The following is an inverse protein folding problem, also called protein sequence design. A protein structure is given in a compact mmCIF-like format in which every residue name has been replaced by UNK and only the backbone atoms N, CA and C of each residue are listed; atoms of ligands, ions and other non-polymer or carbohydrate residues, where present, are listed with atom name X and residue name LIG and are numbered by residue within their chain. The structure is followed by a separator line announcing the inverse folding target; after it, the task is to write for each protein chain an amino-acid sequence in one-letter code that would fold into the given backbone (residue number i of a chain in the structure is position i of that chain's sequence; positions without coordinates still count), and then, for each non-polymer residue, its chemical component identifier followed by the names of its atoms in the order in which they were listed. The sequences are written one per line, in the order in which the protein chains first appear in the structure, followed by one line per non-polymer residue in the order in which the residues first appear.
data_IF_460148859279
#
_entry.id   IF_460148859279
#
_cell.length_a   1.000
_cell.length_b   1.000
_cell.length_c   1.000
_cell.angle_alpha   90.00
_cell.angle_beta   90.00
_cell.angle_gamma   90.00
#
_symmetry.space_group_name_H-M   'P 1'
#
loop_
_entity.id
_entity.type
_entity.pdbx_description
1 polymer ?
#
# COMPACT_ATOMS: atom_id res chain seq x y z
N UNK A 1 26.96 -36.86 4.68
CA UNK A 1 25.55 -37.77 3.94
C UNK A 1 25.94 -38.94 3.16
N UNK A 2 25.03 -39.41 2.90
CA UNK A 2 25.56 -40.57 2.72
C UNK A 2 24.61 -40.97 1.35
N UNK A 3 25.45 -41.48 0.36
CA UNK A 3 24.79 -41.81 -0.88
C UNK A 3 23.02 -42.54 -1.28
N UNK A 4 22.97 -43.01 0.12
CA UNK A 4 22.02 -43.50 0.29
C UNK A 4 20.56 -42.80 0.46
N UNK A 5 21.15 -41.73 0.91
CA UNK A 5 19.92 -40.68 1.12
C UNK A 5 19.85 -39.75 0.09
N UNK A 6 20.89 -39.70 -0.87
CA UNK A 6 20.57 -39.06 -2.16
C UNK A 6 19.98 -39.65 -3.06
N UNK A 7 19.66 -40.68 -3.10
CA UNK A 7 18.51 -41.83 -3.68
C UNK A 7 17.17 -41.81 -3.28
N UNK A 8 16.84 -41.66 -2.12
CA UNK A 8 15.52 -41.44 -1.69
C UNK A 8 14.76 -40.11 -1.83
N UNK A 9 15.93 -39.07 -1.46
CA UNK A 9 15.21 -37.70 -2.14
C UNK A 9 15.03 -37.05 -3.71
N UNK A 10 15.08 -38.04 -4.45
CA UNK A 10 15.25 -37.49 -6.30
C UNK A 10 13.90 -37.19 -6.48
N UNK A 11 12.81 -37.51 -6.03
CA UNK A 11 11.27 -36.89 -6.18
C UNK A 11 10.97 -35.98 -5.45
N UNK A 12 11.45 -35.79 -4.46
CA UNK A 12 11.40 -34.56 -3.58
C UNK A 12 12.30 -33.34 -4.12
N UNK A 13 13.10 -32.82 -4.68
CA UNK A 13 14.21 -32.29 -5.43
C UNK A 13 13.64 -31.98 -6.56
N UNK A 14 13.11 -32.94 -7.25
CA UNK A 14 12.61 -31.61 -8.69
C UNK A 14 11.16 -31.09 -8.10
N UNK A 15 10.67 -30.78 -7.19
CA UNK A 15 9.98 -30.25 -6.80
C UNK A 15 10.02 -28.68 -5.39
N UNK A 16 10.85 -28.99 -5.26
CA UNK A 16 12.13 -27.71 -4.34
C UNK A 16 12.42 -27.22 -4.94
N UNK A 17 13.47 -27.33 -6.09
CA UNK A 17 14.03 -27.08 -7.23
C UNK A 17 13.18 -26.18 -8.28
N UNK A 18 12.09 -26.49 -8.51
CA UNK A 18 10.92 -26.14 -9.38
C UNK A 18 10.24 -24.69 -8.66
N UNK A 19 10.25 -25.02 -6.99
CA UNK A 19 10.05 -24.36 -5.98
C UNK A 19 11.02 -22.78 -6.09
N UNK A 20 11.96 -23.14 -6.34
CA UNK A 20 13.53 -22.64 -5.57
C UNK A 20 13.50 -21.49 -7.28
N UNK A 21 13.13 -22.57 -8.39
CA UNK A 21 13.44 -21.74 -9.68
C UNK A 21 12.02 -20.07 -9.98
N UNK A 22 10.67 -20.83 -9.22
CA UNK A 22 10.20 -19.98 -9.59
C UNK A 22 10.04 -19.02 -8.52
N UNK A 23 10.54 -19.06 -7.68
CA UNK A 23 11.57 -17.93 -6.47
C UNK A 23 12.57 -16.85 -7.37
N UNK A 24 13.54 -17.97 -8.11
CA UNK A 24 14.07 -17.23 -8.80
C UNK A 24 14.04 -16.12 -9.89
N UNK A 25 13.01 -16.63 -10.62
CA UNK A 25 12.25 -15.81 -11.62
C UNK A 25 11.03 -14.86 -10.94
N UNK A 26 10.71 -14.24 -9.82
CA UNK A 26 10.07 -12.87 -9.27
C UNK A 26 10.88 -12.32 -8.90
N UNK A 27 11.08 -11.39 -9.07
CA UNK A 27 12.29 -10.27 -8.55
C UNK A 27 11.66 -10.20 -6.84
N UNK A 28 12.29 -10.37 -6.07
CA UNK A 28 12.23 -10.32 -4.65
C UNK A 28 12.83 -8.89 -4.43
N UNK A 29 11.91 -7.84 -4.50
CA UNK A 29 12.16 -6.58 -4.29
C UNK A 29 11.55 -6.82 -2.86
N UNK A 30 12.39 -6.65 -1.83
CA UNK A 30 12.56 -7.31 -0.64
C UNK A 30 11.36 -6.85 -0.03
N UNK A 31 10.16 -7.93 0.08
CA UNK A 31 9.02 -7.67 0.82
C UNK A 31 9.49 -7.83 2.31
N UNK A 32 8.61 -6.13 2.56
CA UNK A 32 8.27 -5.64 3.77
C UNK A 32 7.45 -6.80 4.50
N UNK A 33 7.57 -7.49 4.98
CA UNK A 33 6.20 -8.58 6.17
C UNK A 33 5.19 -7.74 6.60
N UNK A 34 5.59 -6.55 6.96
CA UNK A 34 4.78 -5.88 8.04
C UNK A 34 3.56 -5.32 6.71
N UNK A 35 3.74 -5.65 5.17
CA UNK A 35 2.60 -5.08 4.83
C UNK A 35 1.37 -6.15 4.04
N UNK A 36 0.29 -6.02 4.76
CA UNK A 36 -0.77 -6.60 3.79
C UNK A 36 -0.98 -5.83 2.68
N UNK A 37 -1.54 -7.00 1.79
CA UNK A 37 -2.07 -6.62 0.36
C UNK A 37 -3.16 -7.90 0.18
N UNK A 38 -4.38 -7.07 -0.27
CA UNK A 38 -5.60 -8.56 -0.58
C UNK A 38 -5.00 -8.88 -2.08
N UNK A 39 -5.27 -10.76 -2.18
CA UNK A 39 -5.21 -11.49 -3.07
C UNK A 39 -6.12 -11.26 -4.13
N UNK A 40 -5.56 -11.00 -5.05
CA UNK A 40 -6.36 -11.39 -6.37
C UNK A 40 -6.42 -12.70 -7.12
N UNK A 41 -7.47 -12.75 -7.17
CA UNK A 41 -7.95 -14.21 -8.13
C UNK A 41 -7.95 -13.91 -9.82
N UNK A 42 -7.39 -15.12 -10.60
CA UNK A 42 -6.96 -15.47 -11.74
C UNK A 42 -7.64 -13.68 -12.71
N UNK A 43 -9.25 -13.66 -12.35
CA UNK A 43 -9.64 -12.75 -13.01
C UNK A 43 -8.95 -11.18 -12.64
N UNK A 44 -8.43 -10.97 -11.92
CA UNK A 44 -7.82 -9.57 -10.63
C UNK A 44 -9.01 -8.90 -10.50
N UNK A 45 -9.93 -10.10 -9.53
CA UNK A 45 -10.46 -9.27 -8.75
C UNK A 45 -10.29 -9.94 -7.14
N UNK A 46 -10.39 -8.77 -5.93
CA UNK A 46 -10.16 -8.86 -4.92
C UNK A 46 -11.38 -8.84 -3.84
N UNK A 47 -11.07 -9.50 -2.23
CA UNK A 47 -12.63 -9.31 -1.84
C UNK A 47 -11.73 -9.26 0.15
N UNK A 48 -11.98 -8.38 0.86
CA UNK A 48 -11.08 -8.50 1.99
C UNK A 48 -11.63 -6.99 3.22
N UNK A 49 -12.27 -8.00 4.26
CA UNK A 49 -13.07 -6.81 5.38
C UNK A 49 -11.34 -6.31 6.17
N UNK A 50 -10.90 -4.74 5.96
CA UNK A 50 -9.95 -4.48 6.99
C UNK A 50 -10.74 -3.00 7.44
N UNK A 51 -10.13 -3.15 9.20
CA UNK A 51 -10.60 -1.58 9.58
C UNK A 51 -9.09 -1.10 9.94
N UNK A 52 -9.23 0.49 9.47
CA UNK A 52 -8.43 1.50 9.75
C UNK A 52 -8.34 1.87 11.19
N UNK A 53 -7.09 1.73 11.89
CA UNK A 53 -6.31 1.82 12.99
C UNK A 53 -6.21 3.28 13.01
N UNK A 54 -6.20 4.14 14.45
CA UNK A 54 -6.20 5.15 15.10
C UNK A 54 -4.09 5.30 15.39
N UNK A 55 -4.45 6.76 15.27
CA UNK A 55 -2.59 7.48 14.97
C UNK A 55 -2.14 6.25 16.66
N UNK A 56 -0.33 6.20 15.98
CA UNK A 56 0.10 5.51 17.27
C UNK A 56 0.36 6.54 18.17
N UNK A 57 1.15 6.12 19.15
CA UNK A 57 1.95 6.41 20.66
C UNK A 57 2.51 7.61 19.50
N UNK A 58 2.60 8.76 20.18
CA UNK A 58 3.76 9.91 19.92
C UNK A 58 3.22 10.27 18.46
N UNK A 59 2.26 10.05 17.22
CA UNK A 59 1.81 10.49 16.13
C UNK A 59 0.22 11.27 16.27
N UNK A 60 -0.05 12.26 15.99
CA UNK A 60 -1.30 12.91 15.21
C UNK A 60 -2.43 12.44 14.36
N UNK A 61 -1.69 11.70 13.44
CA UNK A 61 -2.56 11.10 11.99
C UNK A 61 -2.16 9.89 11.94
N UNK A 62 -3.42 9.34 11.85
CA UNK A 62 -3.49 7.81 12.05
C UNK A 62 -3.20 7.61 9.95
N UNK A 63 -2.08 8.46 9.17
CA UNK A 63 -1.54 8.34 7.70
C UNK A 63 -0.71 9.23 7.58
N UNK A 64 0.40 8.54 6.47
CA UNK A 64 0.89 9.59 6.32
C UNK A 64 0.90 9.16 4.45
N UNK A 65 1.79 10.58 4.19
CA UNK A 65 1.18 10.69 2.57
C UNK A 65 2.72 10.68 2.32
N UNK A 66 3.04 10.02 0.84
CA UNK A 66 4.26 10.30 0.39
C UNK A 66 4.28 9.96 -1.39
N UNK A 67 5.10 11.11 -1.75
CA UNK A 67 5.19 10.88 -3.44
C UNK A 67 6.09 9.68 -3.82
N UNK A 68 6.21 9.49 -4.89
CA UNK A 68 6.85 8.50 -5.23
C UNK A 68 7.07 8.59 -7.50
N UNK A 69 7.70 8.13 -7.84
CA UNK A 69 8.07 8.30 -8.99
C UNK A 69 8.24 6.70 -9.14
N UNK A 70 7.72 6.00 -10.65
CA UNK A 70 7.41 4.93 -11.44
C UNK A 70 7.73 4.74 -12.42
N UNK A 71 8.20 4.47 -13.35
CA UNK A 71 8.38 4.61 -14.84
C UNK A 71 9.36 3.94 -15.63
N UNK A 72 9.17 3.34 -16.60
CA UNK A 72 10.14 2.56 -17.44
C UNK A 72 11.26 3.58 -18.31
N UNK A 73 12.43 3.78 -18.17
CA UNK A 73 13.32 4.46 -19.29
C UNK A 73 14.41 4.14 -19.63
N UNK A 74 14.79 4.89 -20.22
CA UNK A 74 16.04 3.71 -21.36
C UNK A 74 17.20 3.32 -20.29
N UNK A 75 17.31 3.34 -19.21
CA UNK A 75 17.88 2.89 -18.33
C UNK A 75 17.49 1.52 -17.66
N UNK A 76 16.41 1.21 -18.09
CA UNK A 76 15.35 0.33 -16.85
C UNK A 76 13.86 1.43 -16.01
N UNK A 77 13.62 0.28 -14.81
CA UNK A 77 12.74 1.01 -14.25
C UNK A 77 13.73 2.20 -12.76
N UNK A 78 12.95 3.19 -13.44
CA UNK A 78 13.09 4.25 -11.93
C UNK A 78 12.12 4.34 -10.92
N UNK A 79 12.30 3.86 -9.88
CA UNK A 79 11.30 3.34 -8.76
C UNK A 79 11.60 4.07 -7.07
N UNK A 80 11.70 5.32 -7.48
CA UNK A 80 11.99 6.11 -5.86
C UNK A 80 11.10 7.38 -5.40
N UNK A 81 11.24 7.18 -4.06
CA UNK A 81 10.16 8.15 -3.59
C UNK A 81 10.98 9.87 -3.98
N UNK A 82 9.78 10.47 -4.00
CA UNK A 82 10.24 11.79 -4.39
C UNK A 82 10.35 12.93 -3.20
N UNK A 83 11.44 13.46 -3.16
CA UNK A 83 12.06 14.97 -2.44
C UNK A 83 10.93 16.15 -2.29
N UNK A 84 10.30 15.46 -2.84
CA UNK A 84 8.59 16.48 -2.56
C UNK A 84 7.76 16.46 -1.50
N UNK A 85 7.83 14.86 -0.94
CA UNK A 85 7.05 14.85 0.05
C UNK A 85 7.54 15.30 1.31
N UNK A 86 9.09 15.70 1.27
CA UNK A 86 9.45 16.57 2.20
C UNK A 86 9.60 18.32 1.95
N UNK A 87 8.64 18.65 0.78
CA UNK A 87 8.93 19.92 0.41
C UNK A 87 9.95 20.38 -0.21
N UNK A 88 10.77 19.33 -0.47
CA UNK A 88 12.40 19.84 -1.05
C UNK A 88 12.43 19.57 -2.99
N UNK A 89 13.37 20.07 -3.32
CA UNK A 89 13.38 20.18 -5.04
C UNK A 89 13.63 17.96 -5.38
N UNK A 90 13.16 17.69 -6.30
CA UNK A 90 13.31 16.80 -6.91
C UNK A 90 13.48 17.03 -8.22
N UNK A 91 14.52 16.04 -8.94
CA UNK A 91 14.90 16.42 -10.54
C UNK A 91 14.04 16.08 -11.30
N UNK A 92 13.10 14.77 -11.03
CA UNK A 92 12.24 14.21 -11.93
C UNK A 92 11.40 15.24 -12.07
N UNK A 93 10.60 15.88 -10.66
CA UNK A 93 9.67 16.91 -11.34
C UNK A 93 10.37 18.16 -11.80
N UNK A 94 11.14 18.72 -11.49
CA UNK A 94 12.04 19.67 -12.52
C UNK A 94 12.66 19.19 -13.54
N UNK A 95 12.69 18.21 -13.78
CA UNK A 95 12.38 17.94 -15.62
C UNK A 95 11.29 17.44 -16.44
N UNK A 96 10.37 17.13 -15.83
CA UNK A 96 9.15 17.08 -16.47
C UNK A 96 8.75 18.54 -16.19
N UNK A 97 8.76 19.47 -16.00
CA UNK A 97 8.24 20.80 -15.93
C UNK A 97 8.95 21.88 -16.63
N UNK A 98 10.21 21.04 -17.39
CA UNK A 98 10.67 21.66 -18.37
C UNK A 98 10.25 21.14 -19.73
N UNK A 99 10.55 19.39 -20.06
CA UNK A 99 9.38 19.08 -21.28
C UNK A 99 7.99 19.52 -21.09
N UNK A 100 7.55 19.84 -20.13
CA UNK A 100 5.90 20.37 -20.07
C UNK A 100 5.91 21.82 -20.62
N UNK A 101 6.82 22.44 -20.00
CA UNK A 101 6.96 23.78 -20.94
C UNK A 101 7.31 24.24 -22.51
N UNK A 102 7.95 22.82 -23.18
CA UNK A 102 8.17 23.12 -24.45
C UNK A 102 6.86 22.63 -25.71
N UNK A 103 5.46 22.47 -24.90
CA UNK A 103 4.52 22.55 -25.48
C UNK A 103 4.50 20.95 -26.41
N UNK A 104 5.41 20.38 -26.58
CA UNK A 104 5.13 19.33 -27.35
C UNK A 104 4.57 18.11 -26.99
N UNK A 105 3.54 17.83 -27.47
CA UNK A 105 2.59 16.76 -27.22
C UNK A 105 3.23 15.17 -26.93
N UNK A 106 4.42 14.82 -27.19
CA UNK A 106 5.96 13.57 -27.26
C UNK A 106 6.17 13.94 -25.85
N UNK A 107 6.13 15.16 -25.18
CA UNK A 107 7.14 15.54 -24.34
C UNK A 107 5.88 15.69 -22.99
N UNK A 108 4.60 15.69 -23.76
CA UNK A 108 3.40 15.78 -22.64
C UNK A 108 3.59 14.18 -22.30
N UNK A 109 3.55 13.15 -23.10
CA UNK A 109 3.13 11.85 -23.16
C UNK A 109 4.58 11.27 -21.96
N UNK A 110 5.95 11.81 -22.16
CA UNK A 110 6.49 11.46 -21.08
C UNK A 110 6.51 12.23 -20.04
N UNK A 111 5.91 13.25 -19.39
CA UNK A 111 5.67 13.66 -18.50
C UNK A 111 4.50 12.41 -18.02
N UNK A 112 3.57 12.48 -18.34
CA UNK A 112 2.55 11.87 -18.27
C UNK A 112 2.79 10.12 -17.41
N UNK A 113 3.70 9.78 -18.17
CA UNK A 113 4.11 8.22 -17.87
C UNK A 113 5.37 8.85 -16.56
N UNK A 114 6.40 9.46 -16.30
CA UNK A 114 7.19 10.01 -14.82
C UNK A 114 6.30 10.75 -14.11
N UNK A 115 5.40 10.86 -14.18
CA UNK A 115 4.32 12.15 -13.17
C UNK A 115 4.40 10.94 -11.99
N UNK A 116 4.69 11.98 -10.46
CA UNK A 116 4.82 11.20 -9.17
C UNK A 116 3.09 11.12 -9.17
N UNK A 117 3.27 9.90 -8.48
CA UNK A 117 2.01 8.80 -7.78
C UNK A 117 2.14 9.42 -6.15
N UNK A 118 0.79 9.41 -5.79
CA UNK A 118 0.68 9.69 -4.50
C UNK A 118 0.07 8.36 -3.85
N UNK A 119 1.04 7.83 -2.77
CA UNK A 119 0.72 6.90 -1.44
C UNK A 119 0.09 7.44 -0.43
N UNK A 120 -0.62 6.29 -0.03
CA UNK A 120 -0.73 6.80 1.39
C UNK A 120 -0.23 5.64 2.42
N UNK A 121 0.31 5.31 3.40
CA UNK A 121 0.15 4.44 4.37
C UNK A 121 -0.31 4.70 5.66
N UNK A 122 -1.33 3.47 6.19
CA UNK A 122 -2.17 3.52 7.48
C UNK A 122 -2.05 2.46 8.00
N UNK A 123 -2.00 2.12 8.99
CA UNK A 123 -2.12 0.28 10.33
C UNK A 123 -3.77 0.25 10.14
N UNK A 124 -3.56 -0.77 9.69
CA UNK A 124 -4.80 -1.70 9.38
C UNK A 124 -5.17 -3.13 10.38
N UNK A 125 -6.08 -3.30 11.31
CA UNK A 125 -6.19 -4.69 11.36
C UNK A 125 -6.92 -4.89 10.01
N UNK A 126 -6.37 -6.52 9.85
CA UNK A 126 -7.15 -7.75 8.62
C UNK A 126 -8.97 -7.80 9.65
N UNK A 127 -9.88 -7.68 9.14
CA UNK A 127 -11.17 -8.43 9.49
C UNK A 127 -11.45 -9.55 8.91
N UNK A 128 -11.12 -9.81 7.70
CA UNK A 128 -11.70 -10.92 7.27
C UNK A 128 -10.70 -10.69 5.95
N UNK A 129 -9.89 -12.17 5.51
CA UNK A 129 -8.84 -12.38 4.66
C UNK A 129 -9.63 -14.02 4.12
N UNK A 130 -10.82 -14.08 3.02
CA UNK A 130 -10.94 -15.08 2.49
C UNK A 130 -10.00 -16.41 1.98
N UNK A 131 -8.86 -15.52 1.60
CA UNK A 131 -7.98 -16.36 0.64
C UNK A 131 -6.52 -16.52 1.93
N UNK A 132 -6.02 -15.34 2.79
CA UNK A 132 -5.05 -15.73 3.54
C UNK A 132 -6.07 -15.86 5.12
N UNK A 133 -6.79 -16.62 5.41
CA UNK A 133 -7.35 -16.37 6.74
C UNK A 133 -5.80 -16.56 8.22
N UNK A 134 -5.12 -16.54 7.67
CA UNK A 134 -4.13 -16.61 8.51
C UNK A 134 -3.73 -15.36 9.09
N UNK A 135 -4.06 -13.92 8.10
CA UNK A 135 -4.00 -12.40 8.47
C UNK A 135 -5.12 -11.84 9.45
N UNK A 136 -6.03 -12.74 9.33
CA UNK A 136 -6.77 -12.19 10.31
C UNK A 136 -7.15 -12.14 11.57
N UNK A 137 -7.48 -11.05 12.28
CA UNK A 137 -6.85 -10.51 13.38
C UNK A 137 -5.49 -9.64 13.67
N UNK A 138 -5.30 -9.66 12.68
CA UNK A 138 -3.25 -9.33 13.26
C UNK A 138 -3.23 -7.52 12.23
N UNK A 139 -2.81 -6.75 12.57
CA UNK A 139 -2.58 -5.87 12.61
C UNK A 139 -0.74 -5.49 10.78
N UNK A 140 -1.64 -4.84 10.45
CA UNK A 140 -0.18 -4.52 9.13
C UNK A 140 -0.44 -2.82 8.74
N UNK A 141 0.64 -2.94 8.14
CA UNK A 141 0.89 -1.56 7.44
C UNK A 141 -0.04 -1.80 5.93
N UNK A 142 -0.87 -0.99 5.49
CA UNK A 142 -1.97 -0.65 4.18
C UNK A 142 -0.92 0.51 3.40
N UNK A 143 -0.88 0.39 2.16
CA UNK A 143 -0.81 1.06 1.30
C UNK A 143 -1.74 1.26 0.73
N UNK A 144 -2.14 2.53 0.11
CA UNK A 144 -3.27 2.60 -1.12
C UNK A 144 -3.10 4.12 -1.57
N UNK A 145 -3.87 4.16 -2.89
CA UNK A 145 -3.94 5.42 -3.46
C UNK A 145 -5.03 6.18 -3.00
N UNK A 146 -5.55 7.48 -3.73
CA UNK A 146 -6.11 8.61 -3.70
C UNK A 146 -7.62 7.97 -3.59
N UNK A 147 -8.35 7.34 -4.39
CA UNK A 147 -9.40 6.58 -4.88
C UNK A 147 -9.98 6.36 -3.33
N UNK A 148 -8.83 5.40 -2.32
CA UNK A 148 -9.45 4.62 -1.20
C UNK A 148 -9.50 5.94 0.18
N UNK A 149 -8.59 6.64 -0.21
CA UNK A 149 -8.52 8.25 1.15
C UNK A 149 -9.64 9.31 0.47
N UNK A 150 -9.70 9.26 -0.80
CA UNK A 150 -11.26 9.81 -0.88
C UNK A 150 -12.51 9.32 -0.12
N UNK A 151 -12.24 8.05 -0.32
CA UNK A 151 -13.72 7.33 0.47
C UNK A 151 -13.64 7.35 2.12
N UNK A 152 -12.02 7.87 2.64
CA UNK A 152 -11.92 7.53 3.66
C UNK A 152 -12.44 9.51 4.13
N UNK A 153 -11.80 10.14 3.37
CA UNK A 153 -12.45 11.65 3.76
C UNK A 153 -13.94 12.06 3.58
N UNK A 154 -14.68 11.23 2.47
CA UNK A 154 -15.77 11.30 2.50
C UNK A 154 -16.32 11.00 3.43
N UNK A 155 -15.91 9.92 4.30
CA UNK A 155 -16.67 9.36 5.49
C UNK A 155 -16.43 10.36 6.52
N UNK A 156 -15.32 10.86 6.83
CA UNK A 156 -15.21 12.10 7.86
C UNK A 156 -16.04 13.46 7.43
N UNK A 157 -16.16 13.66 6.21
CA UNK A 157 -16.38 15.01 5.91
C UNK A 157 -17.59 14.51 4.74
N UNK A 158 -18.76 14.19 4.89
CA UNK A 158 -20.10 14.22 4.34
C UNK A 158 -20.16 15.03 3.27
N UNK A 159 -21.01 14.84 2.47
CA UNK A 159 -21.10 16.59 1.42
C UNK A 159 -22.92 17.01 1.57
N UNK A 160 -23.57 16.01 1.98
CA UNK A 160 -25.08 16.26 2.45
C UNK A 160 -25.48 16.43 4.03
N UNK A 161 -26.38 16.93 4.13
CA UNK A 161 -26.33 17.59 6.02
C UNK A 161 -27.13 16.23 6.32
N UNK A 162 -27.80 15.29 5.57
CA UNK A 162 -28.54 13.87 6.06
C UNK A 162 -27.34 12.60 6.67
N UNK A 163 -26.08 13.11 6.44
CA UNK A 163 -25.12 12.12 6.44
C UNK A 163 -24.42 12.59 8.03
N UNK A 164 -24.11 11.35 8.64
CA UNK A 164 -23.50 11.83 9.89
C UNK A 164 -21.68 11.51 9.83
N UNK A 165 -21.01 12.38 10.35
CA UNK A 165 -19.09 12.59 9.94
C UNK A 165 -18.94 11.62 10.71
N UNK A 166 -18.27 10.32 10.55
CA UNK A 166 -17.76 8.96 11.10
C UNK A 166 -16.36 9.11 10.76
N UNK A 167 -15.81 9.47 11.78
CA UNK A 167 -13.75 9.14 11.80
C UNK A 167 -13.69 7.37 12.05
N UNK A 168 -13.00 7.02 10.35
CA UNK A 168 -13.17 5.63 10.07
C UNK A 168 -12.34 4.99 11.32
N UNK A 169 -11.04 5.40 11.39
CA UNK A 169 -10.16 5.16 12.66
C UNK A 169 -10.61 5.20 13.87
N UNK A 170 -11.39 5.16 14.23
CA UNK A 170 -12.09 4.99 15.41
C UNK A 170 -12.25 4.25 15.95
N UNK A 171 -11.96 3.73 17.72
CA UNK A 171 -12.05 2.08 17.73
C UNK A 171 -13.36 1.87 18.24
N UNK A 172 -14.48 2.78 19.00
CA UNK A 172 -15.73 2.62 19.53
C UNK A 172 -16.45 2.85 17.98
N UNK A 173 -16.33 3.96 17.46
CA UNK A 173 -17.68 4.88 15.96
C UNK A 173 -16.87 4.67 15.17
N UNK A 174 -15.96 4.31 14.78
CA UNK A 174 -15.39 3.67 13.56
C UNK A 174 -16.25 3.00 12.59
N UNK A 175 -15.68 2.65 11.41
CA UNK A 175 -16.33 1.71 10.41
C UNK A 175 -15.00 0.56 9.97
N UNK A 176 -15.91 -1.19 9.58
CA UNK A 176 -14.93 -2.23 8.73
C UNK A 176 -15.02 -1.48 7.35
N UNK A 177 -13.86 -1.55 6.63
CA UNK A 177 -13.89 -1.16 5.36
C UNK A 177 -14.38 -2.44 4.27
N UNK A 178 -14.77 -2.78 3.55
CA UNK A 178 -14.71 -4.12 2.40
C UNK A 178 -14.47 -3.78 1.69
N UNK A 179 -13.15 -3.95 1.44
CA UNK A 179 -12.14 -3.84 0.36
C UNK A 179 -12.25 -4.65 -0.92
N UNK A 180 -13.52 -4.04 -2.02
CA UNK A 180 -13.33 -4.56 -3.24
C UNK A 180 -12.76 -4.59 -4.13
N UNK A 181 -11.67 -5.38 -5.13
CA UNK A 181 -10.89 -5.03 -6.09
C UNK A 181 -11.30 -5.72 -7.11
N UNK A 182 -11.16 -5.01 -7.71
CA UNK A 182 -11.88 -5.45 -9.49
C UNK A 182 -10.94 -4.70 -10.67
N UNK A 183 -10.93 -5.62 -11.87
CA UNK A 183 -10.04 -5.60 -12.80
C UNK A 183 -11.01 -4.74 -14.02
N UNK A 184 -10.84 -3.68 -14.12
CA UNK A 184 -11.90 -2.79 -15.41
C UNK A 184 -10.78 -2.11 -16.48
N UNK A 185 -11.51 -2.56 -17.68
CA UNK A 185 -10.32 -2.33 -18.71
C UNK A 185 -8.60 -2.13 -18.56
N UNK A 186 -8.37 -2.96 -17.90
CA UNK A 186 -6.96 -3.68 -17.31
C UNK A 186 -6.60 -2.85 -16.23
N UNK A 187 -7.60 -1.68 -15.80
CA UNK A 187 -6.63 -1.22 -14.10
C UNK A 187 -7.66 -1.52 -12.90
N UNK A 188 -7.04 -1.60 -11.80
CA UNK A 188 -7.47 -1.98 -10.62
C UNK A 188 -8.71 -1.09 -10.12
N UNK A 189 -9.46 -1.16 -9.79
CA UNK A 189 -10.77 0.08 -9.77
C UNK A 189 -11.30 -0.51 -8.55
N UNK A 190 -11.44 0.94 -7.42
CA UNK A 190 -11.63 0.28 -6.22
C UNK A 190 -13.07 0.64 -5.48
N UNK A 191 -13.92 1.37 -6.90
CA UNK A 191 -15.18 1.79 -6.95
C UNK A 191 -16.07 1.33 -6.35
N UNK A 192 -16.63 0.33 -6.16
CA UNK A 192 -16.92 -0.93 -4.90
C UNK A 192 -16.92 -1.06 -3.49
N UNK A 193 -15.25 -0.33 -3.31
CA UNK A 193 -15.04 -0.03 -1.94
C UNK A 193 -15.93 0.68 -1.00
N UNK A 194 -16.34 -0.36 0.23
CA UNK A 194 -16.82 0.78 1.05
C UNK A 194 -16.91 0.57 2.05
N UNK A 195 -17.47 1.63 2.92
CA UNK A 195 -17.73 1.55 4.97
C UNK A 195 -18.97 0.30 5.13
N UNK A 196 -19.15 -0.47 6.21
CA UNK A 196 -19.94 -0.80 6.86
C UNK A 196 -20.42 -0.13 7.82
N UNK A 197 -21.02 -0.47 8.57
CA UNK A 197 -22.23 0.92 9.19
C UNK A 197 -21.38 1.02 10.53
N UNK A 198 -21.20 2.45 11.36
CA UNK A 198 -20.17 2.14 12.77
C UNK A 198 -20.34 1.28 13.64
N UNK A 199 -19.29 0.53 13.85
CA UNK A 199 -19.46 -0.12 15.08
C UNK A 199 -18.23 -0.61 15.86
N UNK A 200 -18.23 -0.65 17.00
CA UNK A 200 -16.79 -0.62 17.92
C UNK A 200 -15.80 -2.04 17.10
N UNK A 201 -14.34 -1.86 17.64
CA UNK A 201 -13.45 -2.80 16.96
C UNK A 201 -13.53 -4.24 17.79
N UNK A 202 -13.46 -3.64 19.40
CA UNK A 202 -13.93 -4.99 19.76
C UNK A 202 -14.91 -3.94 21.66
N UNK A 203 -15.40 -5.26 21.67
CA UNK A 203 -16.55 -4.64 23.71
C UNK A 203 -15.69 -4.82 24.41
N UNK A 204 -14.19 -5.00 24.37
CA UNK A 204 -13.13 -5.02 25.71
C UNK A 204 -12.05 -3.91 25.84
N UNK A 205 -11.75 -3.16 26.15
CA UNK A 205 -11.02 -1.86 26.14
C UNK A 205 -9.11 -2.50 26.54
N UNK A 206 -9.34 -3.92 27.06
CA UNK A 206 -7.82 -4.25 27.46
C UNK A 206 -7.51 -5.00 25.61
N UNK A 207 -8.30 -5.34 25.16
CA UNK A 207 -8.06 -5.44 23.73
C UNK A 207 -7.74 -4.56 22.72
N UNK A 208 -8.68 -3.40 23.00
CA UNK A 208 -8.46 -2.23 22.23
C UNK A 208 -6.79 -1.80 22.30
N UNK A 209 -6.31 -1.65 23.74
CA UNK A 209 -5.10 -1.23 24.26
C UNK A 209 -3.83 -1.99 23.37
N UNK A 210 -4.43 -3.11 23.94
CA UNK A 210 -3.10 -4.01 23.35
C UNK A 210 -3.16 -4.10 21.58
N UNK A 211 -4.77 -4.05 20.96
CA UNK A 211 -4.30 -3.80 19.30
C UNK A 211 -3.23 -2.37 19.08
N UNK A 212 -3.39 -1.39 19.63
CA UNK A 212 -3.09 0.06 19.43
C UNK A 212 -1.50 0.12 20.07
N UNK A 213 -1.08 -0.71 20.59
CA UNK A 213 0.34 -1.06 20.93
C UNK A 213 0.81 -1.37 19.61
N UNK A 214 0.20 -2.28 19.30
CA UNK A 214 1.12 -3.27 18.02
C UNK A 214 0.93 -2.69 16.87
N UNK A 215 0.49 -1.79 16.51
CA UNK A 215 0.99 -0.58 15.43
C UNK A 215 2.54 -0.49 15.37
N UNK A 216 2.23 -0.02 14.07
CA UNK A 216 3.49 0.46 13.51
C UNK A 216 3.73 1.91 13.26
N UNK A 217 5.29 2.42 13.67
CA UNK A 217 5.19 4.33 13.27
C UNK A 217 5.13 4.40 12.17
N UNK A 218 4.37 5.19 11.48
CA UNK A 218 4.21 5.73 10.05
C UNK A 218 4.73 7.21 9.56
N UNK A 219 5.55 7.90 10.79
CA UNK A 219 6.64 9.34 10.65
C UNK A 219 7.65 8.38 10.17
N UNK A 220 8.11 7.27 10.17
CA UNK A 220 9.56 6.20 9.55
C UNK A 220 9.55 6.60 7.94
N UNK A 221 8.29 6.40 7.41
CA UNK A 221 8.24 6.76 6.14
C UNK A 221 8.66 8.00 5.14
N UNK A 222 8.65 9.32 6.26
CA UNK A 222 9.41 9.96 6.06
C UNK A 222 10.61 10.81 6.39
N UNK A 223 11.20 9.84 7.38
CA UNK A 223 12.67 10.32 7.26
C UNK A 223 13.19 10.02 5.99
N UNK A 224 14.33 11.20 6.24
CA UNK A 224 15.16 11.30 5.21
C UNK A 224 15.93 10.13 4.50
N UNK A 225 16.29 9.13 5.27
CA UNK A 225 17.14 7.98 4.71
C UNK A 225 16.45 6.74 3.51
N UNK A 226 14.91 7.12 3.59
CA UNK A 226 13.85 6.62 3.24
C UNK A 226 13.86 7.22 1.67
N UNK A 227 14.80 8.40 1.32
CA UNK A 227 14.80 9.31 0.11
C UNK A 227 15.80 9.25 0.19
N UNK A 228 16.56 9.14 -1.61
CA UNK A 228 17.88 9.28 -2.06
C UNK A 228 18.17 10.86 -2.26
N UNK A 229 19.32 10.69 -2.11
CA UNK A 229 19.78 12.25 -2.58
C UNK A 229 19.58 13.18 -3.68
N UNK A 230 19.35 14.03 -3.85
CA UNK A 230 19.08 14.85 -5.47
C UNK A 230 20.20 13.99 -6.15
N UNK A 231 21.63 14.48 -6.10
CA UNK A 231 22.22 13.80 -6.91
C UNK A 231 21.85 12.76 -7.31
N UNK A 232 21.98 11.47 -6.25
CA UNK A 232 21.50 9.90 -6.47
C UNK A 232 20.37 9.62 -8.07
N UNK A 233 19.38 10.83 -7.28
CA UNK A 233 18.45 10.48 -8.12
C UNK A 233 18.32 11.22 -9.61
N UNK A 234 19.54 11.96 -9.90
CA UNK A 234 19.77 12.84 -11.30
C UNK A 234 20.40 11.67 -11.74
N UNK A 235 21.32 11.48 -11.23
CA UNK A 235 22.86 10.52 -11.81
C UNK A 235 21.76 9.33 -12.97
#
# INVERSE_FOLDING_TARGET
MSFADMKKKRGSSLSRLSEELNKINSPQIGVDDRFWKADLDKAGNGYAVIRFLPAVEGEDIPWVRVFNHGFQGPGGWYIENSLTTNGKKDPVSEYNSKLWDTGLEANRDIVRKQKRRLTYYTNIMVIEDSKRPENEGKIFLFKFGKKIFDKINDMMNPQFEDETSVNPFDFWEGANFKLKIRKVEGFTNYDKAEFASPSPLFEDDEKLETTWKQQYPLQDFLKPDNFKSYEDLKA
#
